data_IF_302612008712
#
_entry.id   IF_302612008712
#
_cell.length_a   1.000
_cell.length_b   1.000
_cell.length_c   1.000
_cell.angle_alpha   90.00
_cell.angle_beta   90.00
_cell.angle_gamma   90.00
#
_symmetry.space_group_name_H-M   'P 1'
#
loop_
_entity.id
_entity.type
_entity.pdbx_description
1 polymer ?
#
# COMPACT_ATOMS: atom_id res chain seq x y z
N UNK A 1 -16.71 -8.97 46.48
CA UNK A 1 -15.66 -9.81 45.53
C UNK A 1 -15.98 -9.39 44.17
N UNK A 2 -17.17 -9.25 43.77
CA UNK A 2 -18.04 -8.11 42.74
C UNK A 2 -17.11 -7.41 42.09
N UNK A 3 -16.64 -6.42 42.83
CA UNK A 3 -15.42 -5.19 42.92
C UNK A 3 -14.41 -5.68 42.23
N UNK A 4 -13.86 -6.85 42.83
CA UNK A 4 -12.57 -7.30 42.42
C UNK A 4 -12.49 -7.92 40.45
N UNK A 5 -13.60 -8.78 40.48
CA UNK A 5 -14.15 -9.50 39.51
C UNK A 5 -14.44 -8.45 38.36
N UNK A 6 -15.25 -7.17 38.46
CA UNK A 6 -14.79 -6.51 37.59
C UNK A 6 -13.95 -5.53 37.50
N UNK A 7 -13.04 -5.32 37.98
CA UNK A 7 -11.20 -4.79 37.71
C UNK A 7 -10.60 -5.78 37.26
N UNK A 8 -11.06 -7.27 37.00
CA UNK A 8 -10.01 -8.19 36.30
C UNK A 8 -10.84 -8.13 35.31
N UNK A 9 -12.03 -7.87 34.73
CA UNK A 9 -12.58 -7.86 33.47
C UNK A 9 -12.29 -6.28 32.75
N UNK A 10 -12.00 -5.80 33.30
CA UNK A 10 -11.62 -4.23 33.05
C UNK A 10 -10.40 -4.11 32.64
N UNK A 11 -9.26 -4.51 33.38
CA UNK A 11 -7.53 -5.33 33.01
C UNK A 11 -7.59 -5.66 31.91
N UNK A 12 -8.70 -6.89 31.86
CA UNK A 12 -8.34 -7.96 30.39
C UNK A 12 -8.56 -7.49 29.16
N UNK A 13 -9.87 -7.03 29.19
CA UNK A 13 -10.34 -5.53 27.77
C UNK A 13 -9.57 -4.47 27.95
N UNK A 14 -9.23 -3.67 28.79
CA UNK A 14 -7.62 -2.81 28.54
C UNK A 14 -6.51 -3.45 28.02
N UNK A 15 -5.97 -4.94 28.43
CA UNK A 15 -4.66 -5.64 27.83
C UNK A 15 -5.38 -6.01 26.49
N UNK A 16 -6.47 -6.50 25.94
CA UNK A 16 -7.14 -6.83 24.74
C UNK A 16 -6.57 -5.78 23.75
N UNK A 17 -7.21 -4.27 24.10
CA UNK A 17 -6.89 -3.00 23.28
C UNK A 17 -5.40 -2.85 22.75
N UNK A 18 -4.67 -3.27 23.74
CA UNK A 18 -3.19 -3.04 23.44
C UNK A 18 -2.09 -4.17 22.54
N UNK A 19 -3.36 -5.26 21.76
CA UNK A 19 -2.60 -6.38 21.41
C UNK A 19 -2.71 -5.72 19.73
N UNK A 20 -1.38 -4.69 19.73
CA UNK A 20 -1.55 -4.55 18.02
C UNK A 20 -0.50 -5.46 17.89
N UNK A 21 -1.17 -6.39 16.75
CA UNK A 21 -0.53 -7.39 16.10
C UNK A 21 0.82 -7.08 15.36
N UNK A 22 1.77 -7.68 15.41
CA UNK A 22 2.89 -7.17 14.68
C UNK A 22 2.38 -7.21 12.88
N UNK A 23 2.73 -5.89 12.11
CA UNK A 23 2.26 -6.05 11.10
C UNK A 23 3.16 -6.32 9.75
N UNK A 24 3.19 -6.75 8.93
CA UNK A 24 3.85 -7.85 7.80
C UNK A 24 3.82 -6.57 6.29
N UNK A 25 4.35 -6.56 5.93
CA UNK A 25 4.53 -6.31 4.34
C UNK A 25 5.47 -7.68 3.32
N UNK A 26 4.52 -8.07 2.80
CA UNK A 26 5.40 -9.13 1.80
C UNK A 26 5.67 -8.69 0.54
N UNK A 27 6.56 -9.27 -0.10
CA UNK A 27 7.32 -8.46 -0.97
C UNK A 27 8.20 -9.41 -1.89
N UNK A 28 7.08 -10.30 -2.47
CA UNK A 28 7.88 -11.43 -3.66
C UNK A 28 7.92 -10.97 -5.21
N UNK A 29 9.95 -10.58 -5.12
CA UNK A 29 9.91 -9.98 -6.29
C UNK A 29 10.56 -11.32 -7.14
N UNK A 30 12.14 -11.14 -7.66
CA UNK A 30 12.92 -12.21 -7.65
C UNK A 30 13.52 -13.19 -6.50
N UNK A 31 12.83 -12.90 -5.07
CA UNK A 31 13.00 -13.43 -3.98
C UNK A 31 11.68 -12.60 -3.00
N UNK A 32 11.22 -13.49 -2.01
CA UNK A 32 10.77 -13.64 -1.10
C UNK A 32 11.06 -12.93 -0.04
N UNK A 33 10.91 -11.48 0.24
CA UNK A 33 11.02 -10.37 1.78
C UNK A 33 9.60 -10.27 2.36
N UNK A 34 10.25 -10.00 4.04
CA UNK A 34 9.04 -10.15 4.39
C UNK A 34 9.31 -8.66 5.21
N UNK A 35 8.85 -7.69 5.77
CA UNK A 35 9.30 -6.56 6.21
C UNK A 35 8.21 -6.46 7.22
N UNK A 36 8.64 -6.60 9.05
CA UNK A 36 8.40 -6.12 9.83
C UNK A 36 8.03 -4.48 10.17
N UNK A 37 6.88 -4.06 9.84
CA UNK A 37 6.79 -2.87 10.19
C UNK A 37 7.31 -2.26 11.81
N UNK A 38 7.01 -3.06 12.69
CA UNK A 38 7.21 -2.12 14.35
C UNK A 38 9.00 -2.14 14.38
N UNK A 39 9.66 -3.24 13.50
CA UNK A 39 11.22 -2.30 13.01
C UNK A 39 11.74 -1.12 12.44
N UNK A 40 11.04 -0.48 12.07
CA UNK A 40 10.94 0.75 12.04
C UNK A 40 10.43 1.85 12.26
N UNK A 41 11.17 2.67 12.43
CA UNK A 41 10.23 4.07 13.09
C UNK A 41 9.36 5.11 12.25
N UNK A 42 9.34 4.82 11.01
CA UNK A 42 8.50 5.42 9.83
C UNK A 42 8.08 4.63 8.57
N UNK A 43 7.28 4.96 7.95
CA UNK A 43 7.35 4.61 6.62
C UNK A 43 6.52 5.60 5.27
N UNK A 44 6.99 6.10 4.43
CA UNK A 44 6.56 7.08 3.72
C UNK A 44 6.26 6.28 2.07
N UNK A 45 4.98 6.29 2.02
CA UNK A 45 4.56 6.05 0.59
C UNK A 45 4.43 6.97 0.08
N UNK A 46 5.05 7.11 -1.54
CA UNK A 46 5.25 8.25 -2.63
C UNK A 46 4.47 7.33 -3.61
N UNK A 47 4.12 7.64 -4.85
CA UNK A 47 3.68 7.30 -5.99
C UNK A 47 4.52 6.30 -6.45
N UNK A 48 5.59 5.86 -6.50
CA UNK A 48 6.72 5.16 -7.29
C UNK A 48 7.27 3.94 -6.25
N UNK A 49 7.20 4.70 -5.27
CA UNK A 49 7.89 3.89 -3.89
C UNK A 49 7.43 3.80 -2.69
N UNK A 50 7.28 2.75 -2.06
CA UNK A 50 7.58 2.80 -0.30
C UNK A 50 8.68 3.11 0.01
N UNK A 51 9.34 3.74 0.99
CA UNK A 51 10.41 3.78 1.71
C UNK A 51 9.84 3.24 3.37
N UNK A 52 10.82 2.22 4.00
CA UNK A 52 11.04 2.28 5.43
C UNK A 52 12.24 2.48 5.81
N UNK A 53 11.57 3.56 7.01
CA UNK A 53 13.52 4.46 7.62
C UNK A 53 13.42 3.55 9.16
N UNK A 54 14.97 3.60 9.61
CA UNK A 54 15.03 3.64 10.91
C UNK A 54 16.19 4.27 11.12
N UNK A 55 15.96 5.15 12.29
CA UNK A 55 17.12 6.14 12.87
C UNK A 55 17.96 4.89 13.59
N UNK A 56 19.43 5.14 12.70
CA UNK A 56 20.66 4.38 13.62
C UNK A 56 20.89 4.88 14.67
N UNK A 57 20.56 4.07 15.98
CA UNK A 57 20.98 4.25 17.36
C UNK A 57 22.48 3.82 17.97
N UNK A 58 23.27 3.28 16.77
CA UNK A 58 24.42 3.13 16.60
C UNK A 58 25.54 4.26 15.99
N UNK A 59 25.50 5.02 16.31
CA UNK A 59 27.07 5.99 16.22
C UNK A 59 27.05 6.37 15.00
N UNK A 60 26.42 6.30 13.67
CA UNK A 60 26.87 6.95 12.49
C UNK A 60 25.83 7.86 11.87
N UNK A 61 25.06 8.76 12.13
CA UNK A 61 23.90 9.35 11.82
C UNK A 61 23.34 9.06 10.66
N UNK A 62 23.50 8.05 10.24
CA UNK A 62 23.06 7.56 8.61
C UNK A 62 21.63 6.59 8.98
N UNK A 63 20.92 7.19 8.44
CA UNK A 63 19.80 6.90 8.51
C UNK A 63 19.83 5.46 7.47
N UNK A 64 18.91 4.08 8.42
CA UNK A 64 18.82 3.01 7.51
C UNK A 64 17.80 3.29 6.88
N UNK A 65 17.48 3.06 5.35
CA UNK A 65 16.37 3.20 4.81
C UNK A 65 16.21 1.93 3.74
N UNK A 66 14.93 1.51 3.96
CA UNK A 66 14.71 0.63 2.64
C UNK A 66 13.84 0.75 1.77
N UNK A 67 14.37 1.18 0.68
CA UNK A 67 13.04 1.12 -0.58
C UNK A 67 12.46 0.61 -1.71
N UNK A 68 11.40 0.01 -1.65
CA UNK A 68 10.47 -0.79 -2.12
C UNK A 68 10.18 -0.42 -3.30
N UNK A 69 10.22 -0.70 -4.42
CA UNK A 69 9.92 -0.30 -5.78
C UNK A 69 8.32 -0.42 -5.95
N UNK A 70 7.25 0.44 -6.17
CA UNK A 70 5.99 0.13 -6.52
C UNK A 70 5.42 -0.18 -7.83
N UNK A 71 6.75 0.31 -8.75
CA UNK A 71 6.10 0.29 -10.34
C UNK A 71 6.35 -1.44 -10.67
N UNK A 72 5.37 -2.33 -11.11
CA UNK A 72 5.77 -3.27 -11.71
C UNK A 72 6.49 -3.44 -13.25
N UNK A 73 7.30 -4.33 -13.75
CA UNK A 73 7.54 -4.21 -15.32
C UNK A 73 6.17 -4.38 -16.29
N UNK A 74 5.21 -4.94 -15.92
CA UNK A 74 3.60 -5.25 -16.37
C UNK A 74 3.13 -3.74 -16.21
N UNK A 75 3.11 -2.81 -15.92
CA UNK A 75 2.71 -1.62 -15.22
C UNK A 75 3.82 -0.93 -15.69
N UNK A 76 4.61 -0.95 -16.53
CA UNK A 76 5.40 0.20 -16.96
C UNK A 76 5.62 -0.21 -18.60
N UNK A 77 5.02 -1.37 -19.26
CA UNK A 77 4.88 -1.99 -20.51
C UNK A 77 3.31 -1.11 -20.91
N UNK A 78 2.37 -1.28 -19.92
CA UNK A 78 1.21 -0.70 -20.23
C UNK A 78 1.04 0.93 -20.36
N UNK A 79 1.80 1.48 -19.44
CA UNK A 79 2.05 2.92 -19.06
C UNK A 79 2.81 3.54 -20.30
N UNK A 80 3.82 2.75 -21.16
CA UNK A 80 4.10 2.96 -22.19
C UNK A 80 2.71 2.97 -23.47
N UNK A 81 2.47 1.84 -23.61
CA UNK A 81 1.18 1.59 -24.30
C UNK A 81 0.24 2.68 -24.07
N UNK A 82 -0.34 3.10 -23.19
CA UNK A 82 -1.43 4.44 -23.26
C UNK A 82 -0.83 5.54 -23.54
N UNK A 83 0.65 5.86 -23.38
CA UNK A 83 1.00 7.09 -23.86
C UNK A 83 1.32 6.83 -25.64
N UNK A 84 1.34 5.83 -26.38
CA UNK A 84 1.47 5.52 -27.30
C UNK A 84 -0.16 5.74 -27.96
N UNK A 85 -0.88 4.80 -27.47
CA UNK A 85 -2.34 5.17 -27.88
C UNK A 85 -2.81 6.25 -27.57
N UNK A 86 -2.20 7.44 -27.15
CA UNK A 86 -3.11 8.75 -26.67
C UNK A 86 -2.22 9.42 -27.85
N UNK A 87 -0.82 9.20 -28.20
CA UNK A 87 -0.49 10.01 -29.13
C UNK A 87 -1.33 9.43 -30.70
N UNK A 88 -1.49 8.34 -30.72
CA UNK A 88 -1.88 7.75 -31.76
C UNK A 88 -3.57 8.44 -31.67
N UNK A 89 -3.81 9.64 -30.72
CA UNK A 89 -5.48 10.15 -30.73
C UNK A 89 -6.82 8.90 -30.11
N UNK A 90 -5.72 7.75 -30.03
CA UNK A 90 -6.70 6.50 -29.01
C UNK A 90 -7.22 6.72 -27.95
N UNK A 91 -8.29 6.93 -27.69
CA UNK A 91 -8.61 7.39 -25.61
C UNK A 91 -9.43 6.18 -25.08
N UNK A 92 -9.07 6.02 -23.85
CA UNK A 92 -9.41 5.18 -23.08
C UNK A 92 -10.73 5.30 -22.01
N UNK A 93 -11.56 5.63 -21.79
CA UNK A 93 -12.43 5.95 -20.58
C UNK A 93 -12.54 5.55 -19.21
N UNK A 94 -12.22 6.87 -18.40
CA UNK A 94 -11.94 6.25 -17.29
C UNK A 94 -12.67 5.71 -16.79
N UNK A 95 -12.70 4.60 -15.43
CA UNK A 95 -13.77 4.35 -14.86
C UNK A 95 -14.25 4.68 -14.12
N UNK A 96 -15.47 4.63 -13.97
CA UNK A 96 -15.70 5.53 -12.95
C UNK A 96 -16.33 4.94 -11.55
N UNK A 97 -16.42 5.79 -10.57
CA UNK A 97 -16.99 5.14 -9.31
C UNK A 97 -18.06 4.83 -9.17
N UNK A 98 -18.53 3.71 -8.97
CA UNK A 98 -20.09 3.58 -8.72
C UNK A 98 -20.79 5.11 -7.81
N UNK A 99 -21.94 5.01 -9.21
CA UNK A 99 -22.62 6.62 -8.77
C UNK A 99 -22.12 7.93 -9.85
N UNK A 100 -20.48 7.83 -10.45
CA UNK A 100 -20.13 8.82 -10.88
C UNK A 100 -20.71 9.16 -12.91
N UNK A 101 -21.45 9.51 -13.46
CA UNK A 101 -21.45 9.62 -14.92
C UNK A 101 -20.21 9.80 -15.20
N UNK A 102 -19.78 9.02 -16.61
CA UNK A 102 -18.58 9.23 -16.87
C UNK A 102 -19.01 10.53 -18.03
N UNK A 103 -18.24 11.10 -17.75
CA UNK A 103 -18.17 12.67 -18.32
C UNK A 103 -17.10 12.98 -18.57
N UNK A 104 -16.23 12.13 -19.54
CA UNK A 104 -15.34 12.69 -20.12
C UNK A 104 -13.82 12.70 -20.06
N UNK A 105 -13.84 11.87 -18.41
CA UNK A 105 -12.20 11.94 -18.27
C UNK A 105 -11.40 10.79 -19.28
N UNK A 106 -10.20 10.64 -19.81
CA UNK A 106 -9.73 9.86 -19.93
C UNK A 106 -8.67 9.43 -19.28
N UNK A 107 -8.45 7.94 -19.21
CA UNK A 107 -7.24 7.64 -18.76
C UNK A 107 -5.66 8.04 -18.98
N UNK A 108 -5.47 8.77 -18.57
CA UNK A 108 -3.76 9.05 -18.23
C UNK A 108 -2.85 7.90 -17.68
N UNK A 109 -1.28 8.37 -18.25
CA UNK A 109 -0.41 8.08 -17.15
C UNK A 109 0.01 8.46 -15.36
N UNK A 110 -0.62 9.88 -15.82
CA UNK A 110 -0.47 10.68 -14.86
C UNK A 110 -1.69 10.00 -14.02
N UNK A 111 -3.07 10.32 -14.51
CA UNK A 111 -4.21 9.54 -13.35
C UNK A 111 -3.94 8.17 -12.84
N UNK A 112 -3.41 7.35 -13.61
CA UNK A 112 -3.37 6.53 -13.08
C UNK A 112 -2.53 6.16 -12.09
N UNK A 113 -1.42 7.16 -11.85
CA UNK A 113 -0.36 7.35 -10.85
C UNK A 113 -0.89 7.92 -9.70
N UNK A 114 -1.70 8.54 -9.82
CA UNK A 114 -2.42 9.35 -8.63
C UNK A 114 -3.51 8.11 -8.12
N UNK A 115 -4.67 7.51 -9.33
CA UNK A 115 -5.40 6.77 -8.26
C UNK A 115 -4.67 5.18 -7.90
N UNK A 116 -3.92 5.08 -8.84
CA UNK A 116 -2.96 3.91 -7.81
C UNK A 116 -2.44 4.34 -6.78
N UNK A 117 -1.72 5.46 -6.08
CA UNK A 117 -1.50 6.46 -5.15
C UNK A 117 -2.50 6.26 -4.14
N UNK A 118 -3.41 6.81 -4.31
CA UNK A 118 -5.25 6.52 -3.30
C UNK A 118 -5.47 5.50 -3.08
N UNK A 119 -5.64 4.48 -3.84
CA UNK A 119 -6.20 3.16 -3.34
C UNK A 119 -5.04 2.70 -2.85
N UNK A 120 -3.75 2.54 -3.25
CA UNK A 120 -2.59 1.70 -2.15
C UNK A 120 -2.38 2.59 -0.53
N UNK A 121 -3.09 4.29 -0.47
CA UNK A 121 -2.83 4.78 0.22
C UNK A 121 -4.18 4.58 1.29
N UNK A 122 -5.09 4.08 0.73
CA UNK A 122 -6.38 3.94 1.54
C UNK A 122 -6.27 1.85 2.05
N UNK A 123 -5.86 1.55 1.61
CA UNK A 123 -5.49 -0.22 1.73
C UNK A 123 -4.50 -0.11 2.74
N UNK A 124 -3.50 0.57 2.66
CA UNK A 124 -2.42 0.56 3.79
C UNK A 124 -2.77 1.54 5.12
N UNK A 125 -3.81 2.13 5.04
CA UNK A 125 -4.64 3.05 5.99
C UNK A 125 -5.19 1.34 6.82
N UNK A 126 -5.94 0.94 5.92
CA UNK A 126 -7.30 -0.21 6.44
C UNK A 126 -6.14 -1.56 6.76
N UNK A 127 -5.02 -2.10 6.61
CA UNK A 127 -3.86 -2.41 7.27
C UNK A 127 -3.73 -2.23 8.54
N UNK A 128 -3.39 -0.99 8.45
CA UNK A 128 -2.70 -0.90 9.76
C UNK A 128 -3.38 -0.92 10.92
N UNK A 129 -4.99 -0.16 10.87
CA UNK A 129 -6.11 -0.39 12.07
C UNK A 129 -6.49 -1.94 12.05
N UNK A 130 -6.88 -2.71 11.34
CA UNK A 130 -7.47 -3.62 10.89
C UNK A 130 -6.37 -4.87 11.98
N UNK A 131 -7.11 -4.83 13.50
CA UNK A 131 -6.59 -6.04 14.56
C UNK A 131 -6.57 -7.04 13.80
N UNK A 132 -7.45 -7.67 12.94
CA UNK A 132 -7.23 -9.06 12.32
C UNK A 132 -6.04 -8.93 11.37
N UNK A 133 -5.39 -8.32 10.71
CA UNK A 133 -4.71 -7.94 9.33
C UNK A 133 -3.30 -7.81 9.78
N UNK A 134 -2.33 -9.26 10.19
CA UNK A 134 -1.23 -8.92 10.18
C UNK A 134 -0.56 -8.74 9.21
N UNK A 135 -0.53 -9.50 8.00
CA UNK A 135 -0.09 -9.48 6.40
C UNK A 135 -0.16 -8.59 5.31
N UNK A 136 0.30 -7.76 4.59
CA UNK A 136 -0.30 -7.05 3.47
C UNK A 136 1.14 -7.71 2.47
N UNK A 137 -0.23 -8.47 1.51
CA UNK A 137 1.04 -8.68 0.05
C UNK A 137 1.22 -7.62 -0.82
N UNK A 138 1.97 -6.77 -1.04
CA UNK A 138 2.18 -5.91 -1.38
C UNK A 138 2.40 -6.49 -2.98
N UNK A 139 3.05 -7.35 -3.27
CA UNK A 139 3.46 -7.75 -4.59
C UNK A 139 2.37 -8.28 -5.02
N UNK A 140 1.10 -8.94 -4.51
CA UNK A 140 0.04 -9.30 -4.87
C UNK A 140 -0.83 -8.05 -5.64
N UNK A 141 -1.17 -6.88 -4.64
CA UNK A 141 -1.79 -6.08 -5.09
C UNK A 141 -1.13 -4.73 -6.33
N UNK A 142 0.14 -4.63 -6.36
CA UNK A 142 0.87 -4.45 -7.26
C UNK A 142 0.62 -4.95 -8.46
N UNK A 143 0.47 -6.54 -8.74
CA UNK A 143 0.20 -7.22 -10.04
C UNK A 143 -1.42 -7.36 -10.16
N UNK A 144 -2.05 -7.11 -9.30
CA UNK A 144 -3.69 -7.30 -9.55
C UNK A 144 -3.98 -5.72 -10.26
N UNK A 145 -2.98 -4.51 -9.42
CA UNK A 145 -3.06 -3.38 -9.99
C UNK A 145 -2.93 -3.17 -11.57
N UNK A 146 -1.64 -3.42 -11.73
CA UNK A 146 -1.09 -3.71 -13.33
C UNK A 146 -2.14 -4.43 -14.19
N UNK A 147 -2.82 -5.62 -13.85
CA UNK A 147 -3.49 -6.74 -14.44
C UNK A 147 -4.87 -5.85 -14.77
N UNK A 148 -5.23 -4.54 -14.16
CA UNK A 148 -6.52 -4.26 -13.53
C UNK A 148 -6.36 -2.94 -15.23
N UNK A 149 -5.34 -2.69 -15.19
CA UNK A 149 -4.94 -1.45 -16.40
C UNK A 149 -5.42 -2.08 -17.45
N UNK A 150 -6.53 -1.54 -18.48
CA UNK A 150 -7.31 -1.86 -19.36
C UNK A 150 -6.25 -1.87 -21.06
N UNK A 151 -5.19 -1.51 -20.88
CA UNK A 151 -4.06 -1.77 -21.62
C UNK A 151 -3.83 -3.05 -22.22
N UNK A 152 -3.79 -3.42 -23.07
CA UNK A 152 -3.19 -4.46 -24.14
C UNK A 152 -2.11 -4.66 -24.65
#
# INVERSE_FOLDING_TARGET
MKKKLSLIIISLLLLTSFIFADKFILVSDSSFKVYRLEAYDSFELTGDALTLKKADTLWSGSDVSVKINLVTELELQKYQQLEQMLKEGRTIPAPTKPGERSTGKIITVEWLKEDKKEKLTEEMKKFLVDANQTMFDLTKWLNDWANWIPVK
#
